data_IF_623059023886
#
_entry.id   IF_623059023886
#
_cell.length_a   1.000
_cell.length_b   1.000
_cell.length_c   1.000
_cell.angle_alpha   90.00
_cell.angle_beta   90.00
_cell.angle_gamma   90.00
#
_symmetry.space_group_name_H-M   'P 1'
#
loop_
_entity.id
_entity.type
_entity.pdbx_description
1 polymer ?
#
# COMPACT_ATOMS: atom_id res chain seq x y z
N UNK A 1 -18.04 -77.51 60.98
CA UNK A 1 -19.00 -76.39 61.46
C UNK A 1 -18.23 -75.31 60.59
N UNK A 2 -18.86 -74.84 59.82
CA UNK A 2 -19.99 -73.95 59.65
C UNK A 2 -19.44 -72.65 59.04
N UNK A 3 -20.06 -71.99 58.32
CA UNK A 3 -21.69 -71.64 57.36
C UNK A 3 -21.20 -71.21 55.95
N UNK A 4 -22.55 -71.56 54.97
CA UNK A 4 -22.88 -70.98 54.11
C UNK A 4 -23.01 -68.92 54.01
N UNK A 5 -22.46 -69.10 52.94
CA UNK A 5 -23.32 -68.20 52.28
C UNK A 5 -23.23 -67.10 50.78
N UNK A 6 -24.11 -66.88 50.60
CA UNK A 6 -24.24 -66.80 48.74
C UNK A 6 -24.40 -65.15 48.69
N UNK A 7 -24.55 -64.34 47.56
CA UNK A 7 -24.40 -63.19 47.03
C UNK A 7 -26.11 -62.51 47.33
N UNK A 8 -26.70 -61.46 46.92
CA UNK A 8 -25.90 -59.88 46.18
C UNK A 8 -26.59 -59.22 46.56
N UNK A 9 -26.45 -58.04 45.36
CA UNK A 9 -26.65 -56.39 45.56
C UNK A 9 -26.22 -55.33 44.39
N UNK A 10 -26.41 -55.77 43.37
CA UNK A 10 -27.00 -54.61 42.36
C UNK A 10 -27.39 -53.21 42.86
N UNK A 11 -27.09 -52.41 42.58
CA UNK A 11 -27.87 -51.40 42.39
C UNK A 11 -26.75 -50.06 41.99
N UNK A 12 -27.36 -49.53 41.02
CA UNK A 12 -26.32 -48.66 40.05
C UNK A 12 -26.47 -47.31 40.79
N UNK A 13 -25.43 -46.13 40.79
CA UNK A 13 -25.89 -44.86 41.22
C UNK A 13 -24.78 -43.67 40.59
N UNK A 14 -25.34 -42.79 39.96
CA UNK A 14 -24.73 -41.60 39.53
C UNK A 14 -24.47 -41.64 38.21
N UNK A 15 -25.01 -41.60 37.08
CA UNK A 15 -24.68 -41.06 35.85
C UNK A 15 -23.57 -40.11 36.12
N UNK A 16 -22.43 -40.27 35.42
CA UNK A 16 -21.62 -39.49 35.22
C UNK A 16 -21.93 -38.39 34.16
N UNK A 17 -22.14 -36.98 34.95
CA UNK A 17 -22.32 -36.40 34.15
C UNK A 17 -21.40 -35.90 32.83
N UNK A 18 -22.31 -36.18 31.39
CA UNK A 18 -21.75 -35.98 30.52
C UNK A 18 -21.00 -34.45 30.51
N UNK A 19 -19.69 -34.37 30.90
CA UNK A 19 -19.31 -33.05 30.64
C UNK A 19 -19.15 -33.22 29.37
N UNK A 20 -19.96 -32.43 28.30
CA UNK A 20 -20.22 -32.04 26.52
C UNK A 20 -18.57 -31.06 26.94
N UNK A 21 -18.03 -31.63 26.31
CA UNK A 21 -16.77 -31.32 25.89
C UNK A 21 -17.32 -30.65 24.82
N UNK A 22 -17.72 -29.23 24.83
CA UNK A 22 -17.73 -28.43 24.14
C UNK A 22 -16.73 -27.99 23.05
N UNK A 23 -16.47 -28.86 22.29
CA UNK A 23 -14.85 -28.90 20.90
C UNK A 23 -15.25 -27.45 20.95
N UNK A 24 -14.28 -26.38 21.11
CA UNK A 24 -14.33 -25.16 20.81
C UNK A 24 -14.11 -25.22 19.45
N UNK A 25 -15.17 -24.54 18.73
CA UNK A 25 -15.43 -25.20 17.19
C UNK A 25 -15.13 -23.77 17.14
N UNK A 26 -13.32 -23.29 16.42
CA UNK A 26 -12.80 -22.72 15.58
C UNK A 26 -13.53 -21.06 15.56
N UNK A 27 -12.30 -20.04 15.84
CA UNK A 27 -10.39 -20.31 14.80
C UNK A 27 -9.86 -20.03 16.26
N UNK A 28 -8.78 -19.83 16.03
CA UNK A 28 -7.27 -19.21 16.37
C UNK A 28 -7.35 -17.52 15.87
N UNK A 29 -6.43 -16.94 16.68
CA UNK A 29 -6.47 -15.45 16.49
C UNK A 29 -7.66 -14.80 15.37
N UNK A 30 -8.24 -14.13 15.52
CA UNK A 30 -9.37 -13.51 14.42
C UNK A 30 -8.69 -12.21 13.10
N UNK A 31 -7.17 -12.26 13.52
CA UNK A 31 -6.32 -11.86 13.08
C UNK A 31 -5.84 -12.48 11.48
N UNK A 32 -5.58 -13.88 12.42
CA UNK A 32 -5.03 -14.75 11.39
C UNK A 32 -6.02 -15.38 9.94
N UNK A 33 -7.53 -14.94 10.22
CA UNK A 33 -8.39 -15.46 9.39
C UNK A 33 -8.73 -14.59 7.97
N UNK A 34 -7.70 -14.99 6.89
CA UNK A 34 -7.88 -13.85 5.86
C UNK A 34 -6.66 -13.58 5.11
N UNK A 35 -7.02 -13.01 4.24
CA UNK A 35 -5.58 -12.93 3.16
C UNK A 35 -5.93 -10.88 2.74
N UNK A 36 -5.33 -9.86 3.06
CA UNK A 36 -5.26 -8.81 2.63
C UNK A 36 -4.66 -8.59 1.50
N UNK A 37 -5.18 -8.02 0.67
CA UNK A 37 -4.27 -7.65 -0.65
C UNK A 37 -4.49 -6.16 -1.38
N UNK A 38 -3.16 -5.57 -1.20
CA UNK A 38 -3.20 -3.88 -1.77
C UNK A 38 -3.47 -3.93 -3.05
N UNK A 39 -4.00 -2.86 -3.60
CA UNK A 39 -4.36 -2.63 -5.34
C UNK A 39 -2.58 -1.89 -5.78
N UNK A 40 -2.80 -1.96 -6.86
CA UNK A 40 -1.61 -1.20 -6.83
C UNK A 40 -1.10 0.37 -7.19
N UNK A 41 -2.85 0.70 -7.68
CA UNK A 41 -3.23 2.15 -7.53
C UNK A 41 -2.97 2.81 -5.82
N UNK A 42 -3.33 1.95 -4.80
CA UNK A 42 -2.65 2.05 -3.33
C UNK A 42 -1.33 2.68 -3.42
N UNK A 43 -0.34 1.43 -3.70
CA UNK A 43 1.24 1.50 -3.80
C UNK A 43 1.60 3.10 -4.33
N UNK A 44 0.97 3.12 -5.52
CA UNK A 44 1.53 4.25 -6.48
C UNK A 44 1.39 5.91 -5.98
N UNK A 45 0.10 5.56 -5.43
CA UNK A 45 0.01 6.99 -4.60
C UNK A 45 0.74 7.16 -3.04
N UNK A 46 1.28 5.74 -2.56
CA UNK A 46 2.02 5.97 -1.27
C UNK A 46 3.19 6.35 -2.00
N UNK A 47 3.65 5.96 -3.07
CA UNK A 47 4.94 6.15 -3.52
C UNK A 47 5.38 7.81 -4.30
N UNK A 48 4.35 7.82 -4.79
CA UNK A 48 4.00 9.42 -5.40
C UNK A 48 4.00 10.17 -4.84
N UNK A 49 3.64 10.35 -3.49
CA UNK A 49 3.78 11.27 -2.06
C UNK A 49 4.82 11.57 -1.71
N UNK A 50 5.67 10.29 -1.35
CA UNK A 50 6.49 10.25 -0.98
C UNK A 50 7.87 10.65 -1.46
N UNK A 51 7.80 10.39 -2.67
CA UNK A 51 8.74 10.85 -3.50
C UNK A 51 8.96 12.52 -3.94
N UNK A 52 8.02 12.93 -4.06
CA UNK A 52 7.10 14.66 -4.04
C UNK A 52 7.96 15.29 -2.66
N UNK A 53 7.66 14.64 -1.20
CA UNK A 53 8.39 15.13 -0.20
C UNK A 53 9.66 15.13 -0.18
N UNK A 54 10.76 14.50 -1.11
CA UNK A 54 11.82 15.17 -1.37
C UNK A 54 12.57 15.73 -1.93
N UNK A 55 13.49 16.78 -1.16
CA UNK A 55 14.03 18.19 -1.24
C UNK A 55 14.57 18.13 -3.16
N UNK A 56 14.17 18.99 -4.00
CA UNK A 56 14.64 18.81 -5.19
C UNK A 56 13.84 17.56 -6.48
N UNK A 57 12.83 17.54 -5.75
CA UNK A 57 11.68 16.94 -7.01
C UNK A 57 11.07 18.06 -6.61
N UNK A 58 10.39 18.33 -8.40
CA UNK A 58 9.71 19.66 -8.53
C UNK A 58 8.29 18.84 -8.96
N UNK A 59 8.06 17.86 -9.95
CA UNK A 59 7.23 17.17 -10.37
C UNK A 59 7.35 15.70 -10.76
N UNK A 60 6.21 15.29 -10.95
CA UNK A 60 6.13 14.18 -11.15
C UNK A 60 5.59 13.61 -12.76
N UNK A 61 6.33 12.42 -13.42
CA UNK A 61 5.47 12.32 -14.89
C UNK A 61 6.19 13.51 -15.94
N UNK A 62 6.02 13.21 -17.43
CA UNK A 62 6.32 13.88 -18.17
C UNK A 62 5.15 15.36 -18.34
N UNK A 63 5.77 16.06 -18.38
CA UNK A 63 5.21 17.83 -18.50
C UNK A 63 4.08 17.75 -19.86
N UNK A 64 4.39 16.10 -20.70
CA UNK A 64 3.21 16.36 -22.10
C UNK A 64 1.32 16.42 -21.81
N UNK A 65 1.56 16.32 -20.60
CA UNK A 65 -0.62 16.39 -20.53
C UNK A 65 -0.78 17.90 -19.62
N UNK A 66 0.46 18.72 -20.09
CA UNK A 66 -0.19 20.39 -19.35
C UNK A 66 -0.60 20.76 -20.72
N UNK A 67 -0.82 20.24 -22.16
CA UNK A 67 -1.45 20.45 -23.50
C UNK A 67 -2.95 19.92 -23.03
N UNK A 68 -3.10 18.69 -22.93
CA UNK A 68 -4.44 18.01 -22.99
C UNK A 68 -5.06 18.22 -21.73
N UNK A 69 -4.75 18.82 -20.60
CA UNK A 69 -6.07 19.75 -19.77
C UNK A 69 -6.78 20.76 -20.21
N UNK A 70 -6.65 21.16 -20.96
CA UNK A 70 -7.36 22.58 -21.30
C UNK A 70 -8.75 22.04 -22.94
N UNK A 71 -8.74 20.49 -22.86
CA UNK A 71 -9.83 20.12 -23.72
C UNK A 71 -10.80 19.36 -22.54
N UNK A 72 -10.02 18.40 -21.30
CA UNK A 72 -10.86 17.58 -20.57
C UNK A 72 -11.78 18.62 -19.24
N UNK A 73 -11.39 19.71 -19.42
CA UNK A 73 -12.26 20.33 -18.22
C UNK A 73 -13.99 20.74 -18.48
N UNK A 74 -14.51 20.09 -19.69
CA UNK A 74 -15.78 20.19 -20.26
C UNK A 74 -16.52 19.08 -19.43
N UNK A 75 -15.71 17.89 -18.30
CA UNK A 75 -16.52 16.46 -18.11
C UNK A 75 -16.39 16.91 -16.56
N UNK A 76 -17.80 16.55 -16.39
CA UNK A 76 -18.11 16.89 -14.40
C UNK A 76 -17.74 15.58 -14.47
N UNK A 77 -16.60 15.63 -13.37
CA UNK A 77 -16.46 14.69 -12.63
C UNK A 77 -14.71 14.06 -12.83
N UNK A 78 -13.76 14.74 -13.85
CA UNK A 78 -12.63 14.77 -14.49
C UNK A 78 -11.68 15.32 -13.93
N UNK A 79 -11.23 15.47 -12.63
CA UNK A 79 -9.96 16.25 -11.74
C UNK A 79 -9.63 15.57 -10.37
N UNK A 80 -9.60 14.40 -10.40
CA UNK A 80 -8.22 14.64 -9.14
C UNK A 80 -6.69 14.84 -9.45
N UNK A 81 -6.43 15.79 -9.32
CA UNK A 81 -4.66 15.74 -9.50
C UNK A 81 -4.11 14.54 -9.38
N UNK A 82 -3.42 13.90 -10.37
CA UNK A 82 -2.91 12.87 -10.59
C UNK A 82 -1.86 12.93 -9.90
N UNK A 83 -1.95 12.09 -8.07
CA UNK A 83 -1.03 11.95 -7.40
C UNK A 83 -0.32 11.11 -8.11
N UNK A 84 -0.82 10.02 -8.62
CA UNK A 84 0.08 8.74 -9.31
C UNK A 84 0.65 8.95 -10.21
N UNK A 85 0.78 9.94 -11.00
CA UNK A 85 1.25 10.39 -12.66
C UNK A 85 2.62 10.61 -12.45
N UNK A 86 3.37 9.67 -13.22
CA UNK A 86 4.74 9.30 -12.72
C UNK A 86 5.09 8.37 -12.23
N UNK A 87 4.03 7.38 -11.55
CA UNK A 87 4.61 6.54 -10.94
C UNK A 87 3.69 4.75 -11.36
N UNK A 88 4.56 3.90 -11.29
CA UNK A 88 3.79 2.89 -11.64
C UNK A 88 4.62 1.42 -10.75
N UNK A 89 3.20 0.60 -10.35
CA UNK A 89 3.74 -0.18 -9.32
C UNK A 89 3.41 -1.57 -9.55
N UNK A 90 4.33 -2.35 -10.26
CA UNK A 90 4.00 -3.85 -9.60
C UNK A 90 3.43 -4.50 -8.68
N UNK A 91 2.56 -5.14 -7.85
CA UNK A 91 2.39 -5.49 -6.71
C UNK A 91 1.93 -7.10 -6.41
N UNK A 92 2.46 -7.43 -5.94
CA UNK A 92 2.89 -9.33 -5.87
C UNK A 92 2.41 -9.57 -4.42
N UNK A 93 2.35 -10.67 -3.99
CA UNK A 93 1.58 -10.93 -2.75
C UNK A 93 2.32 -10.73 -1.33
N UNK A 94 3.38 -10.47 -1.73
CA UNK A 94 4.72 -9.91 -0.48
C UNK A 94 5.73 -9.04 -1.13
N UNK A 95 6.33 -8.60 -2.45
CA UNK A 95 7.04 -8.52 -3.14
C UNK A 95 6.35 -6.96 -3.91
N UNK A 96 7.15 -5.92 -3.90
CA UNK A 96 6.39 -4.87 -4.86
C UNK A 96 7.78 -3.81 -5.65
N UNK A 97 7.49 -3.62 -7.02
CA UNK A 97 8.51 -2.83 -7.74
C UNK A 97 8.08 -1.86 -8.19
N UNK A 98 8.68 -0.47 -8.52
CA UNK A 98 8.40 0.82 -8.48
C UNK A 98 9.03 1.42 -9.52
N UNK A 99 8.52 1.96 -10.45
CA UNK A 99 9.00 3.07 -11.52
C UNK A 99 8.59 4.17 -11.32
N UNK A 100 9.49 5.04 -11.38
CA UNK A 100 9.67 6.40 -11.36
C UNK A 100 9.63 7.64 -12.10
N UNK A 101 9.19 8.59 -12.73
CA UNK A 101 9.35 9.08 -13.37
C UNK A 101 9.17 10.97 -12.57
N UNK A 102 10.26 11.13 -12.68
CA UNK A 102 10.38 12.44 -11.82
C UNK A 102 10.91 13.62 -12.53
N UNK A 103 10.54 14.93 -12.37
CA UNK A 103 11.41 15.99 -12.82
C UNK A 103 11.85 17.06 -11.94
N UNK A 104 13.33 17.51 -11.46
CA UNK A 104 14.17 17.77 -10.48
C UNK A 104 14.23 19.75 -10.93
N UNK A 105 14.68 19.79 -9.55
CA UNK A 105 14.99 21.45 -9.93
C UNK A 105 16.31 21.62 -10.36
N UNK A 106 16.74 23.08 -10.81
CA UNK A 106 17.64 23.51 -11.31
C UNK A 106 18.72 23.02 -10.24
N UNK A 107 20.08 22.62 -10.20
CA UNK A 107 21.22 23.40 -9.15
C UNK A 107 20.98 22.05 -8.56
N UNK A 108 19.98 20.66 -7.77
CA UNK A 108 20.44 19.78 -7.50
C UNK A 108 21.11 19.06 -8.17
N UNK A 109 21.94 18.11 -7.07
CA UNK A 109 22.34 16.81 -7.90
C UNK A 109 21.88 15.53 -7.70
N UNK A 110 21.66 15.64 -9.06
CA UNK A 110 20.18 14.08 -9.51
C UNK A 110 20.62 12.63 -9.10
N UNK A 111 22.37 12.45 -8.87
CA UNK A 111 22.11 11.03 -8.08
C UNK A 111 21.97 11.55 -6.44
N UNK A 112 22.05 12.73 -6.03
CA UNK A 112 21.51 12.39 -4.42
C UNK A 112 20.44 12.57 -4.28
N UNK A 113 19.55 13.26 -5.35
CA UNK A 113 18.08 13.48 -5.09
C UNK A 113 17.40 11.83 -5.44
N UNK A 114 18.00 11.21 -6.60
CA UNK A 114 17.98 10.18 -6.82
C UNK A 114 17.93 9.16 -5.62
N UNK A 115 18.83 9.08 -4.76
CA UNK A 115 18.85 8.28 -3.85
C UNK A 115 18.12 8.65 -2.44
N UNK A 116 18.33 9.91 -2.25
CA UNK A 116 16.99 10.34 -1.46
C UNK A 116 15.46 9.93 -1.65
N UNK A 117 15.08 9.90 -2.74
CA UNK A 117 13.65 9.23 -3.49
C UNK A 117 13.98 7.94 -3.10
N UNK A 118 14.64 7.08 -3.30
CA UNK A 118 14.89 5.74 -3.10
C UNK A 118 14.27 5.16 -1.67
N UNK A 119 15.05 5.89 -1.29
CA UNK A 119 15.28 5.71 0.85
C UNK A 119 14.04 6.18 1.39
N UNK A 120 13.25 7.64 0.78
CA UNK A 120 11.83 7.82 1.06
C UNK A 120 10.77 6.88 0.65
N UNK A 121 10.63 6.54 -0.42
CA UNK A 121 9.91 5.32 -1.08
C UNK A 121 9.88 4.38 -0.82
N UNK A 122 11.06 3.28 -0.52
CA UNK A 122 11.39 2.31 0.11
C UNK A 122 10.50 2.06 1.69
N UNK A 123 10.90 2.87 2.34
CA UNK A 123 10.56 3.33 3.79
C UNK A 123 9.09 3.44 3.91
N UNK A 124 8.50 4.55 2.95
CA UNK A 124 7.02 4.83 2.67
C UNK A 124 6.31 3.13 2.69
N UNK A 125 6.72 2.84 1.54
CA UNK A 125 5.64 1.50 1.03
C UNK A 125 5.76 0.32 1.71
N UNK A 126 7.20 0.02 2.52
CA UNK A 126 6.85 -0.80 3.58
C UNK A 126 6.61 -0.43 4.76
N UNK A 127 6.66 0.50 5.24
CA UNK A 127 6.02 0.73 6.65
C UNK A 127 4.53 0.76 6.60
N UNK A 128 3.90 0.86 5.38
CA UNK A 128 2.48 1.37 5.46
C UNK A 128 1.89 0.31 4.72
N UNK A 129 2.66 -0.52 3.97
CA UNK A 129 1.83 -1.66 3.11
C UNK A 129 2.38 -3.29 3.74
N UNK A 130 3.55 -3.13 4.57
CA UNK A 130 3.80 -4.50 4.72
C UNK A 130 4.84 -5.50 3.49
N UNK A 131 4.25 -4.85 2.33
CA UNK A 131 5.18 -5.53 1.52
C UNK A 131 6.77 -5.15 1.01
N UNK A 132 7.50 -5.91 0.60
CA UNK A 132 9.32 -5.90 0.46
C UNK A 132 9.31 -5.03 -0.96
N UNK A 133 10.16 -4.14 -0.80
CA UNK A 133 10.75 -3.41 -2.23
C UNK A 133 11.46 -4.27 -2.76
N UNK A 134 11.69 -4.64 -4.23
CA UNK A 134 12.60 -5.62 -4.83
C UNK A 134 13.39 -3.98 -5.15
N UNK A 135 12.95 -3.10 -6.20
CA UNK A 135 13.89 -2.60 -6.93
C UNK A 135 13.01 -1.00 -6.90
N UNK A 136 13.66 0.41 -7.28
CA UNK A 136 12.56 1.40 -7.13
C UNK A 136 13.89 2.16 -8.35
N UNK A 137 13.15 1.71 -9.62
CA UNK A 137 13.62 2.76 -10.98
C UNK A 137 13.50 3.89 -11.04
N UNK A 138 14.21 4.81 -11.39
CA UNK A 138 13.84 6.62 -11.04
C UNK A 138 14.74 6.94 -12.65
N UNK A 139 13.59 7.71 -13.48
CA UNK A 139 13.65 8.28 -14.60
C UNK A 139 13.45 9.58 -14.05
N UNK A 140 14.91 10.09 -14.95
CA UNK A 140 14.59 11.61 -14.67
C UNK A 140 14.19 12.88 -16.45
N UNK A 141 12.86 12.82 -16.28
CA UNK A 141 12.37 13.29 -17.26
C UNK A 141 12.98 14.51 -17.69
N UNK A 142 13.15 15.57 -16.85
CA UNK A 142 13.21 17.09 -17.16
C UNK A 142 14.03 17.66 -15.93
N UNK A 143 14.08 19.02 -15.57
CA UNK A 143 14.97 20.01 -15.23
C UNK A 143 14.48 21.62 -15.41
N UNK A 144 13.72 21.39 -14.17
CA UNK A 144 12.82 22.96 -13.97
C UNK A 144 14.05 24.00 -13.87
N UNK A 145 13.86 24.54 -14.79
CA UNK A 145 14.42 25.82 -14.91
C UNK A 145 14.01 26.87 -13.74
N UNK A 146 15.05 28.51 -13.39
CA UNK A 146 14.62 29.20 -12.32
C UNK A 146 13.27 30.08 -13.47
N UNK A 147 13.49 30.28 -14.79
CA UNK A 147 13.19 31.07 -15.12
C UNK A 147 11.80 30.65 -16.21
N UNK A 148 11.36 29.79 -16.01
CA UNK A 148 10.28 29.40 -16.65
C UNK A 148 9.81 29.56 -15.34
N UNK A 149 8.42 30.38 -15.85
CA UNK A 149 7.71 30.73 -14.71
C UNK A 149 6.55 29.53 -14.94
N UNK A 150 5.71 29.31 -13.41
CA UNK A 150 4.87 28.24 -13.69
C UNK A 150 3.80 28.83 -14.42
N UNK A 151 2.96 28.19 -15.91
CA UNK A 151 2.08 28.15 -16.50
C UNK A 151 0.97 27.88 -15.40
N UNK A 152 0.91 28.96 -14.75
CA UNK A 152 -0.59 28.61 -14.02
C UNK A 152 -1.41 28.91 -15.29
N UNK A 153 -2.46 27.69 -15.14
CA UNK A 153 -3.77 28.16 -16.25
C UNK A 153 -4.19 29.43 -15.84
N UNK A 154 -4.13 30.26 -16.65
CA UNK A 154 -4.85 31.65 -16.72
C UNK A 154 -6.31 31.36 -16.87
N UNK A 155 -7.24 31.58 -15.49
CA UNK A 155 -8.53 31.64 -15.53
C UNK A 155 -8.97 32.68 -16.50
N UNK A 156 -9.12 32.35 -17.41
CA UNK A 156 -9.99 32.91 -18.60
C UNK A 156 -11.46 32.93 -18.07
N UNK A 157 -11.55 34.34 -17.18
CA UNK A 157 -13.08 34.58 -17.04
C UNK A 157 -13.59 34.95 -18.60
N UNK A 158 -13.96 34.42 -19.12
CA UNK A 158 -15.30 35.05 -20.20
C UNK A 158 -16.44 34.21 -19.50
#
# INVERSE_FOLDING_TARGET
MSDTAQKPGETPGAAQAARTNVTKRGGGDPAGRGRTTIADGVVEKIAGLAARDVVGVHAMGSGLSRTFGAVRDRVPGGSTKSVTRGVKAEVGEVQTALDLEIVVEYGVSIADTARAVRENVIAAVERMTGLEVVEVNIAVSDVKLPDEEEEEPESRLQ
#
